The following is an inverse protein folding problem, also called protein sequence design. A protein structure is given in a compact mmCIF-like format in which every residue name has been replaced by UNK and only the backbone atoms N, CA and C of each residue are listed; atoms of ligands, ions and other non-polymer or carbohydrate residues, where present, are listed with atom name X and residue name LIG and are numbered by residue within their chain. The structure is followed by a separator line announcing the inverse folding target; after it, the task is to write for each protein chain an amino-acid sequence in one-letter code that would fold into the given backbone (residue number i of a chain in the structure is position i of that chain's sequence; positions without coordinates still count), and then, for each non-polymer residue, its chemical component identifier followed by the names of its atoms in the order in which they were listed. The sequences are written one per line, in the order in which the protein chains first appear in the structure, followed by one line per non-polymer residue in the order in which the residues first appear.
data_IF_884704413309
#
_entry.id   IF_884704413309
#
_cell.length_a   1.000
_cell.length_b   1.000
_cell.length_c   1.000
_cell.angle_alpha   90.00
_cell.angle_beta   90.00
_cell.angle_gamma   90.00
#
_symmetry.space_group_name_H-M   'P 1'
#
loop_
_entity.id
_entity.type
_entity.pdbx_description
1 polymer ?
#
# COMPACT_ATOMS: atom_id res chain seq x y z
N UNK A 1 -65.47 45.16 -56.29
CA UNK A 1 -65.20 45.15 -57.41
C UNK A 1 -63.09 45.68 -57.38
N UNK A 2 -62.32 45.02 -57.37
CA UNK A 2 -60.83 45.35 -58.25
C UNK A 2 -59.66 44.18 -57.90
N UNK A 3 -60.08 43.35 -59.08
CA UNK A 3 -59.30 41.86 -59.06
C UNK A 3 -57.46 42.99 -59.21
N UNK A 4 -56.47 42.75 -58.92
CA UNK A 4 -55.37 42.76 -59.65
C UNK A 4 -54.92 41.77 -59.54
N UNK A 5 -53.91 40.69 -60.57
CA UNK A 5 -53.51 39.67 -60.31
C UNK A 5 -51.69 40.33 -60.73
N UNK A 6 -50.93 39.22 -60.66
CA UNK A 6 -49.49 39.40 -60.62
C UNK A 6 -48.31 39.54 -59.68
N UNK A 7 -47.29 39.02 -59.69
CA UNK A 7 -46.51 37.94 -60.12
C UNK A 7 -45.77 37.06 -58.73
N UNK A 8 -45.52 35.97 -59.51
CA UNK A 8 -45.07 34.67 -58.67
C UNK A 8 -43.30 35.04 -58.80
N UNK A 9 -43.24 35.14 -57.62
CA UNK A 9 -41.41 34.70 -57.47
C UNK A 9 -40.97 33.83 -56.34
N UNK A 10 -40.62 33.02 -56.86
CA UNK A 10 -40.15 31.69 -56.14
C UNK A 10 -39.01 31.96 -55.52
N UNK A 11 -39.19 32.10 -54.02
CA UNK A 11 -37.57 32.36 -53.32
C UNK A 11 -37.97 31.06 -52.07
N UNK A 12 -36.79 29.90 -52.54
CA UNK A 12 -36.91 28.61 -51.28
C UNK A 12 -35.93 29.56 -49.95
N UNK A 13 -36.86 29.64 -49.49
CA UNK A 13 -36.56 30.06 -47.95
C UNK A 13 -35.53 28.79 -47.45
N UNK A 14 -34.62 28.88 -47.67
CA UNK A 14 -33.45 27.63 -46.46
C UNK A 14 -33.78 27.82 -45.14
N UNK A 15 -34.70 27.36 -43.81
CA UNK A 15 -34.78 27.36 -42.62
C UNK A 15 -33.46 27.01 -42.37
N UNK A 16 -32.65 27.75 -42.23
CA UNK A 16 -30.95 27.80 -41.93
C UNK A 16 -31.24 27.53 -39.97
N UNK A 17 -31.67 26.64 -39.38
CA UNK A 17 -31.45 26.12 -38.58
C UNK A 17 -29.81 26.67 -37.98
N UNK A 18 -29.41 28.01 -37.43
CA UNK A 18 -28.37 28.32 -36.73
C UNK A 18 -28.47 27.31 -35.17
N UNK A 19 -28.25 26.40 -35.22
CA UNK A 19 -27.54 25.64 -33.86
C UNK A 19 -26.53 26.31 -34.00
N UNK A 20 -26.78 26.76 -32.96
CA UNK A 20 -25.67 27.62 -31.58
C UNK A 20 -24.51 26.02 -31.25
N UNK A 21 -23.73 26.40 -32.12
CA UNK A 21 -22.40 25.54 -31.94
C UNK A 21 -21.18 26.13 -31.11
N UNK A 22 -21.58 26.37 -30.20
CA UNK A 22 -20.41 26.53 -28.80
C UNK A 22 -20.07 25.28 -28.31
N UNK A 23 -19.24 24.33 -29.21
CA UNK A 23 -18.82 22.98 -28.17
C UNK A 23 -17.75 23.38 -28.10
N UNK A 24 -17.45 23.72 -27.04
CA UNK A 24 -15.31 23.79 -26.30
C UNK A 24 -15.48 21.99 -26.53
N UNK A 25 -14.75 21.39 -27.42
CA UNK A 25 -13.96 20.28 -27.35
C UNK A 25 -13.25 19.52 -26.64
N UNK A 26 -14.09 19.49 -25.36
CA UNK A 26 -12.72 19.15 -24.34
C UNK A 26 -11.40 18.29 -25.10
N UNK A 27 -10.19 18.56 -23.53
CA UNK A 27 -9.09 18.13 -24.15
C UNK A 27 -8.80 16.29 -24.48
N UNK A 28 -8.17 15.87 -25.67
CA UNK A 28 -8.35 14.11 -25.31
C UNK A 28 -7.24 13.70 -25.18
N UNK A 29 -7.24 12.91 -24.03
CA UNK A 29 -5.68 12.30 -23.00
C UNK A 29 -5.02 11.64 -23.86
N UNK A 30 -5.66 11.19 -25.27
CA UNK A 30 -5.03 10.13 -26.32
C UNK A 30 -4.35 11.55 -27.53
N UNK A 31 -4.37 12.73 -27.11
CA UNK A 31 -3.72 13.34 -28.20
C UNK A 31 -2.12 14.19 -27.60
N UNK A 32 -1.05 13.46 -28.33
CA UNK A 32 0.46 13.87 -27.42
C UNK A 32 0.39 15.60 -27.54
N UNK A 33 -0.23 16.17 -28.66
CA UNK A 33 -0.22 17.31 -28.28
C UNK A 33 -0.15 18.41 -27.37
N UNK A 34 -1.63 17.52 -26.53
CA UNK A 34 -1.91 18.36 -25.46
C UNK A 34 -0.73 18.09 -24.74
N UNK A 35 0.21 17.43 -24.49
CA UNK A 35 1.37 17.67 -23.17
C UNK A 35 2.31 18.20 -23.60
N UNK A 36 2.36 18.51 -24.73
CA UNK A 36 3.42 19.14 -25.62
C UNK A 36 3.45 20.89 -25.62
N UNK A 37 2.17 21.02 -25.75
CA UNK A 37 2.10 22.31 -26.05
C UNK A 37 1.32 23.41 -24.90
N UNK A 38 0.78 22.44 -23.87
CA UNK A 38 -0.20 23.03 -22.79
C UNK A 38 0.26 22.81 -21.16
N UNK A 39 -0.39 23.47 -20.55
CA UNK A 39 -0.34 23.14 -18.93
C UNK A 39 -1.54 22.74 -18.43
N UNK A 40 -1.17 21.99 -17.73
CA UNK A 40 -2.82 21.86 -16.94
C UNK A 40 -2.64 20.32 -15.93
N UNK A 41 -4.04 19.87 -15.56
CA UNK A 41 -4.06 18.43 -14.25
C UNK A 41 -4.25 17.52 -15.18
N UNK A 42 -4.20 16.33 -14.70
CA UNK A 42 -4.82 14.78 -15.75
C UNK A 42 -4.90 14.21 -14.18
N UNK A 43 -5.90 13.29 -14.24
CA UNK A 43 -6.04 12.32 -12.69
C UNK A 43 -7.18 11.56 -12.67
N UNK A 44 -7.35 10.84 -11.59
CA UNK A 44 -8.48 9.96 -11.58
C UNK A 44 -9.18 10.62 -10.55
N UNK A 45 -10.35 10.95 -10.61
CA UNK A 45 -11.05 11.26 -9.66
C UNK A 45 -12.43 10.33 -9.13
N UNK A 46 -12.83 9.96 -7.72
CA UNK A 46 -13.31 9.09 -7.53
C UNK A 46 -14.16 9.60 -6.54
N UNK A 47 -15.67 9.21 -7.26
CA UNK A 47 -16.70 10.05 -6.66
C UNK A 47 -17.16 8.42 -5.22
N UNK A 48 -18.21 8.66 -4.46
CA UNK A 48 -18.63 8.19 -3.54
C UNK A 48 -19.53 7.45 -3.90
N UNK A 49 -19.63 5.78 -3.82
CA UNK A 49 -20.12 4.99 -4.47
C UNK A 49 -21.41 5.07 -4.55
N UNK A 50 -22.32 5.37 -3.22
CA UNK A 50 -23.71 5.65 -3.36
C UNK A 50 -24.45 6.97 -3.17
N UNK A 51 -23.34 7.80 -4.02
CA UNK A 51 -24.12 8.97 -4.24
C UNK A 51 -25.31 9.16 -5.33
N UNK A 52 -25.65 8.39 -6.59
CA UNK A 52 -26.33 8.79 -7.76
C UNK A 52 -26.27 7.69 -8.19
N UNK A 53 -27.60 6.90 -8.79
CA UNK A 53 -27.38 5.16 -9.60
C UNK A 53 -27.68 6.33 -10.65
N UNK A 54 -28.55 7.45 -10.90
CA UNK A 54 -28.31 7.97 -12.49
C UNK A 54 -27.51 8.88 -13.16
N UNK A 55 -27.43 8.32 -14.36
CA UNK A 55 -26.27 9.32 -15.53
C UNK A 55 -26.04 10.60 -15.63
N UNK A 56 -25.88 11.17 -14.15
CA UNK A 56 -25.40 12.97 -14.25
C UNK A 56 -24.25 13.08 -14.35
N UNK A 57 -23.81 14.39 -15.21
CA UNK A 57 -22.49 14.71 -15.31
C UNK A 57 -22.21 14.90 -13.78
N UNK A 58 -20.97 15.11 -13.43
CA UNK A 58 -20.45 15.66 -12.24
C UNK A 58 -19.30 16.55 -12.57
N UNK A 59 -19.30 17.64 -11.29
CA UNK A 59 -17.89 18.22 -11.74
C UNK A 59 -17.40 19.04 -10.48
N UNK A 60 -16.02 19.03 -10.34
CA UNK A 60 -15.42 19.51 -9.07
C UNK A 60 -15.10 20.78 -9.57
N UNK A 61 -14.79 21.79 -8.73
CA UNK A 61 -14.37 23.15 -8.71
C UNK A 61 -12.69 23.47 -8.43
N UNK A 62 -12.05 23.60 -9.37
CA UNK A 62 -10.48 23.43 -9.03
C UNK A 62 -10.07 25.13 -9.66
N UNK A 63 -9.53 25.93 -8.65
CA UNK A 63 -9.29 26.98 -8.84
C UNK A 63 -10.31 27.66 -9.67
N UNK A 64 -9.89 28.72 -10.80
CA UNK A 64 -10.76 29.42 -11.82
C UNK A 64 -11.46 28.45 -12.44
N UNK A 65 -11.53 26.76 -12.95
CA UNK A 65 -12.20 26.14 -13.78
C UNK A 65 -13.08 25.62 -12.62
N UNK A 66 -14.05 24.39 -13.73
CA UNK A 66 -14.48 23.93 -13.33
C UNK A 66 -14.90 22.69 -14.44
N UNK A 67 -14.37 21.66 -13.48
CA UNK A 67 -14.07 20.43 -14.38
C UNK A 67 -15.16 19.53 -14.17
N UNK A 68 -15.19 18.76 -15.24
CA UNK A 68 -16.02 17.43 -15.85
C UNK A 68 -15.29 16.37 -14.98
N UNK A 69 -15.33 15.92 -14.10
CA UNK A 69 -15.02 14.44 -13.31
C UNK A 69 -15.71 12.92 -13.41
N UNK A 70 -16.66 13.13 -13.75
CA UNK A 70 -18.05 12.22 -14.65
C UNK A 70 -18.52 12.71 -15.52
N UNK A 71 -19.06 11.65 -16.44
CA UNK A 71 -19.51 12.20 -17.13
C UNK A 71 -20.69 11.52 -17.12
N UNK A 72 -22.15 12.30 -17.89
CA UNK A 72 -23.46 11.55 -18.20
C UNK A 72 -23.79 10.64 -18.42
N UNK A 73 -22.84 9.28 -18.95
CA UNK A 73 -22.77 8.46 -19.97
C UNK A 73 -22.03 7.09 -18.53
N UNK A 74 -21.23 7.65 -17.26
CA UNK A 74 -19.82 7.02 -17.01
C UNK A 74 -21.46 5.90 -15.52
N UNK A 75 -21.13 4.91 -14.70
CA UNK A 75 -21.53 4.68 -13.96
C UNK A 75 -20.09 3.82 -12.74
N UNK A 76 -19.01 4.26 -13.19
CA UNK A 76 -18.28 4.11 -12.63
C UNK A 76 -17.62 4.72 -11.34
N UNK A 77 -17.01 4.38 -10.03
CA UNK A 77 -16.87 5.00 -8.88
C UNK A 77 -15.73 6.01 -8.96
N UNK A 78 -14.54 5.82 -10.22
CA UNK A 78 -13.43 6.19 -10.23
C UNK A 78 -13.42 6.37 -12.12
N UNK A 79 -13.13 8.13 -12.38
CA UNK A 79 -13.12 8.89 -13.62
C UNK A 79 -11.57 9.15 -13.61
N UNK A 80 -11.13 9.05 -14.95
CA UNK A 80 -10.55 10.08 -15.57
C UNK A 80 -10.71 11.41 -16.13
N UNK A 81 -10.30 12.55 -15.69
CA UNK A 81 -10.70 13.71 -15.47
C UNK A 81 -9.39 14.35 -16.28
N UNK A 82 -9.57 15.21 -17.24
CA UNK A 82 -8.20 16.07 -17.45
C UNK A 82 -8.21 17.94 -18.15
N UNK A 83 -7.77 18.93 -17.12
CA UNK A 83 -7.71 19.88 -17.71
C UNK A 83 -6.80 21.05 -18.19
N UNK A 84 -6.62 21.46 -19.14
CA UNK A 84 -5.82 22.56 -19.22
C UNK A 84 -5.48 23.63 -18.25
N UNK A 85 -4.78 24.13 -17.42
CA UNK A 85 -4.85 25.02 -16.44
C UNK A 85 -3.64 26.06 -16.34
N UNK A 86 -4.23 26.96 -16.00
CA UNK A 86 -3.06 28.19 -16.08
C UNK A 86 -1.70 27.54 -14.80
N UNK A 87 -0.61 28.20 -14.80
CA UNK A 87 0.50 27.55 -13.65
C UNK A 87 0.04 28.26 -12.61
N UNK A 88 0.12 28.15 -11.58
CA UNK A 88 -0.35 28.28 -10.33
C UNK A 88 -0.75 27.48 -8.96
N UNK A 89 -1.22 28.03 -8.20
CA UNK A 89 -1.51 27.12 -7.26
C UNK A 89 -3.03 27.22 -7.46
N UNK A 90 -4.03 26.09 -7.56
CA UNK A 90 -5.02 26.15 -7.66
C UNK A 90 -5.72 25.27 -6.69
N UNK A 91 -6.51 26.12 -5.83
CA UNK A 91 -8.07 25.43 -4.69
C UNK A 91 -8.82 24.74 -5.43
N UNK A 92 -8.99 23.85 -4.35
CA UNK A 92 -9.92 22.83 -4.55
C UNK A 92 -11.69 23.25 -4.07
N UNK A 93 -12.52 24.23 -4.46
CA UNK A 93 -13.39 25.00 -3.38
C UNK A 93 -14.70 23.87 -3.30
N UNK A 94 -15.35 22.91 -4.39
CA UNK A 94 -16.09 22.36 -3.93
C UNK A 94 -16.30 21.28 -5.19
N UNK A 95 -16.92 20.22 -5.16
CA UNK A 95 -17.39 18.74 -5.54
C UNK A 95 -19.21 18.93 -5.76
N UNK A 96 -19.78 19.18 -7.40
CA UNK A 96 -20.80 19.45 -7.49
C UNK A 96 -21.84 18.41 -8.36
N UNK A 97 -22.94 17.52 -7.76
CA UNK A 97 -23.19 16.54 -8.26
C UNK A 97 -25.09 16.75 -8.04
N UNK A 98 -25.98 15.82 -9.28
CA UNK A 98 -27.07 15.80 -9.48
C UNK A 98 -27.64 14.74 -8.88
N UNK A 99 -28.46 14.27 -8.33
CA UNK A 99 -29.59 12.99 -7.71
C UNK A 99 -31.03 13.51 -8.32
N UNK A 100 -31.25 13.23 -9.72
CA UNK A 100 -32.96 13.23 -9.92
C UNK A 100 -32.87 15.00 -10.01
N UNK A 101 -34.12 15.89 -9.33
CA UNK A 101 -34.13 17.08 -9.67
C UNK A 101 -33.45 18.06 -8.37
N UNK A 102 -32.99 17.08 -7.46
CA UNK A 102 -31.73 17.85 -6.07
C UNK A 102 -30.43 18.08 -6.81
N UNK A 103 -29.95 19.22 -7.01
CA UNK A 103 -28.44 19.51 -6.54
C UNK A 103 -27.91 19.75 -5.34
N UNK A 104 -26.11 19.14 -5.58
CA UNK A 104 -25.90 19.09 -3.91
C UNK A 104 -24.10 19.39 -4.36
N UNK A 105 -23.86 20.48 -3.50
CA UNK A 105 -22.62 21.06 -3.38
C UNK A 105 -21.74 20.60 -2.16
N UNK A 106 -20.96 19.84 -2.11
CA UNK A 106 -20.26 19.37 -1.13
C UNK A 106 -19.00 20.89 -0.83
N UNK A 107 -18.86 21.76 -0.52
CA UNK A 107 -18.04 22.75 -0.27
C UNK A 107 -16.52 22.61 0.76
N UNK A 108 -15.38 22.52 0.33
CA UNK A 108 -14.55 22.26 1.39
C UNK A 108 -14.29 23.20 2.05
N UNK A 109 -14.64 22.49 3.57
CA UNK A 109 -14.24 23.87 4.77
C UNK A 109 -13.08 23.88 5.02
N UNK A 110 -12.35 25.37 4.63
CA UNK A 110 -10.89 25.77 4.45
C UNK A 110 -10.84 26.60 5.92
N UNK A 111 -12.25 26.77 6.82
CA UNK A 111 -12.68 27.83 7.17
C UNK A 111 -11.88 27.98 8.84
N UNK A 112 -11.56 26.60 9.58
CA UNK A 112 -11.05 27.03 10.84
C UNK A 112 -9.68 27.68 10.60
N UNK A 113 -9.19 28.72 9.74
CA UNK A 113 -8.59 29.43 9.89
C UNK A 113 -6.96 28.80 10.10
N UNK A 114 -6.59 28.08 9.59
CA UNK A 114 -5.28 27.16 9.33
C UNK A 114 -4.39 26.64 10.84
N UNK A 115 -5.54 26.67 11.89
CA UNK A 115 -5.28 26.02 13.01
C UNK A 115 -4.67 24.57 12.86
N UNK A 116 -4.61 23.99 12.02
CA UNK A 116 -4.48 22.63 11.26
C UNK A 116 -4.43 22.52 9.79
N UNK A 117 -2.84 21.78 9.84
CA UNK A 117 -2.31 21.69 8.03
C UNK A 117 -3.48 20.98 7.57
N UNK A 118 -4.00 21.93 6.32
CA UNK A 118 -5.18 20.39 5.47
C UNK A 118 -5.07 21.38 3.90
N UNK A 119 -4.36 19.92 3.41
CA UNK A 119 -4.16 20.02 1.64
C UNK A 119 -5.35 20.83 1.11
N UNK A 120 -5.48 21.32 0.52
CA UNK A 120 -6.38 22.15 -0.19
C UNK A 120 -6.50 22.27 -1.39
N UNK A 121 -5.11 22.44 -2.01
CA UNK A 121 -4.78 22.87 -3.63
C UNK A 121 -4.15 22.06 -4.35
N UNK A 122 -3.77 22.23 -5.42
CA UNK A 122 -3.11 21.44 -5.93
C UNK A 122 -2.09 22.46 -7.19
N UNK A 123 -0.68 22.26 -7.21
CA UNK A 123 0.19 23.78 -8.19
C UNK A 123 0.31 23.04 -9.46
N UNK A 124 -0.37 24.02 -10.30
CA UNK A 124 -0.24 23.73 -11.89
C UNK A 124 1.16 23.82 -11.95
N UNK A 125 2.24 23.09 -12.95
CA UNK A 125 3.46 23.54 -13.25
C UNK A 125 3.58 24.70 -14.28
N UNK A 126 4.57 24.94 -14.38
CA UNK A 126 4.84 26.18 -15.09
C UNK A 126 4.31 25.62 -17.07
N UNK A 127 5.06 24.45 -16.90
CA UNK A 127 5.00 23.67 -18.15
C UNK A 127 4.54 21.93 -18.02
N UNK A 128 3.35 21.96 -19.29
CA UNK A 128 3.48 20.30 -19.32
C UNK A 128 2.25 20.04 -18.26
N UNK A 129 1.35 18.62 -18.21
CA UNK A 129 0.82 18.40 -17.02
C UNK A 129 1.37 17.56 -15.90
N UNK A 130 0.53 17.64 -15.05
CA UNK A 130 0.89 16.82 -13.69
C UNK A 130 -0.36 16.07 -12.92
N UNK A 131 -0.16 14.77 -12.62
CA UNK A 131 -1.36 13.72 -12.39
C UNK A 131 -1.43 13.55 -11.02
N UNK A 132 -2.85 13.42 -10.81
CA UNK A 132 -3.18 13.33 -9.45
C UNK A 132 -4.38 12.48 -8.85
N UNK A 133 -4.42 11.75 -7.69
CA UNK A 133 -5.85 11.38 -7.45
C UNK A 133 -6.91 11.93 -6.53
N UNK A 134 -7.69 12.61 -6.97
CA UNK A 134 -8.89 13.38 -6.04
C UNK A 134 -10.15 12.61 -5.52
N UNK A 135 -10.14 12.30 -4.53
CA UNK A 135 -10.78 11.18 -4.08
C UNK A 135 -11.79 12.03 -2.80
N UNK A 136 -13.24 12.16 -3.19
CA UNK A 136 -14.71 12.28 -2.02
C UNK A 136 -14.82 10.96 -1.51
N UNK A 137 -14.07 10.18 -1.54
CA UNK A 137 -14.31 8.74 -0.65
C UNK A 137 -14.05 8.81 1.09
N UNK A 138 -15.47 7.95 1.80
CA UNK A 138 -14.75 8.01 3.44
C UNK A 138 -13.79 7.61 3.21
N UNK A 139 -13.10 7.69 4.16
CA UNK A 139 -11.65 7.31 4.65
C UNK A 139 -10.71 7.37 3.54
N UNK A 140 -10.52 7.80 2.59
CA UNK A 140 -9.67 8.19 1.36
C UNK A 140 -8.97 9.49 2.09
N UNK A 141 -7.63 9.61 1.77
CA UNK A 141 -7.25 11.43 1.37
C UNK A 141 -7.77 11.76 0.10
N UNK A 142 -8.13 13.36 0.24
CA UNK A 142 -8.35 14.16 -0.99
C UNK A 142 -7.46 13.80 -2.23
N UNK A 143 -6.33 14.38 -1.99
CA UNK A 143 -5.39 14.16 -2.73
C UNK A 143 -4.75 12.93 -2.39
N UNK A 144 -4.16 12.14 -3.41
CA UNK A 144 -3.06 10.93 -3.38
C UNK A 144 -2.25 10.86 -4.56
N UNK A 145 -1.03 9.87 -4.10
CA UNK A 145 -0.73 9.21 -5.14
C UNK A 145 -1.46 7.72 -5.17
N UNK A 146 -1.42 7.45 -6.47
CA UNK A 146 -2.01 6.09 -6.45
C UNK A 146 -1.30 5.67 -7.68
N UNK A 147 -0.51 4.91 -7.62
CA UNK A 147 0.03 4.91 -9.12
C UNK A 147 -0.55 3.70 -10.01
N UNK A 148 -0.91 2.10 -9.80
CA UNK A 148 -1.68 1.43 -9.66
C UNK A 148 -3.00 2.05 -10.28
N UNK A 149 -4.09 2.63 -9.79
CA UNK A 149 -5.53 3.65 -10.43
C UNK A 149 -4.40 4.27 -11.36
N UNK A 150 -3.84 5.20 -11.62
CA UNK A 150 -3.31 6.16 -12.55
C UNK A 150 -2.84 5.19 -13.74
N UNK A 151 -2.48 4.14 -13.19
CA UNK A 151 -1.58 3.52 -14.67
C UNK A 151 -2.88 2.58 -15.20
N UNK A 152 -3.76 2.33 -14.63
CA UNK A 152 -5.24 1.37 -15.43
C UNK A 152 -5.98 2.02 -16.07
N UNK A 153 -6.33 3.63 -15.22
CA UNK A 153 -6.65 4.39 -15.88
C UNK A 153 -6.43 4.99 -17.32
N UNK A 154 -5.15 5.34 -17.28
CA UNK A 154 -4.15 5.66 -18.22
C UNK A 154 -4.32 5.02 -19.41
N UNK A 155 -3.90 3.48 -19.16
CA UNK A 155 -4.05 2.50 -20.30
C UNK A 155 -5.35 2.29 -20.84
N UNK A 156 -6.12 2.13 -20.02
CA UNK A 156 -7.43 2.31 -20.46
C UNK A 156 -7.96 3.56 -21.39
N UNK A 157 -7.70 4.64 -20.91
CA UNK A 157 -7.84 6.19 -21.85
C UNK A 157 -6.85 6.40 -22.86
N UNK A 158 -6.04 5.54 -23.26
CA UNK A 158 -4.80 5.27 -24.12
C UNK A 158 -3.95 6.61 -23.92
N UNK A 159 -3.47 6.96 -22.54
CA UNK A 159 -3.55 8.47 -22.40
C UNK A 159 -2.14 8.81 -23.68
N UNK A 160 -1.34 9.67 -23.93
CA UNK A 160 -0.53 9.68 -25.08
C UNK A 160 0.90 10.02 -24.40
N UNK A 161 0.78 11.10 -23.58
CA UNK A 161 1.98 10.80 -22.76
C UNK A 161 2.50 9.18 -22.13
N UNK A 162 1.37 8.51 -21.85
CA UNK A 162 1.96 7.30 -20.83
C UNK A 162 1.83 7.45 -19.82
N UNK A 163 1.92 6.21 -18.47
CA UNK A 163 2.07 6.23 -17.75
C UNK A 163 3.45 5.80 -17.54
N UNK A 164 4.68 6.34 -16.72
CA UNK A 164 4.83 7.17 -15.64
C UNK A 164 5.10 8.37 -16.45
N UNK A 165 5.23 8.84 -17.37
CA UNK A 165 5.70 10.36 -17.77
C UNK A 165 5.38 11.54 -17.76
N UNK A 166 4.25 11.58 -16.71
CA UNK A 166 3.51 12.74 -16.16
C UNK A 166 3.93 12.85 -14.96
N UNK A 167 4.44 13.54 -14.00
CA UNK A 167 4.82 14.00 -12.88
C UNK A 167 3.62 14.37 -11.77
N UNK A 168 3.64 13.97 -10.64
CA UNK A 168 2.30 14.12 -9.70
C UNK A 168 2.55 15.88 -9.85
N UNK A 169 1.35 16.26 -9.77
CA UNK A 169 0.69 17.71 -8.67
C UNK A 169 1.70 17.36 -7.50
N UNK A 170 2.27 19.03 -7.37
CA UNK A 170 2.85 19.42 -5.52
C UNK A 170 1.49 19.67 -4.93
N UNK A 171 1.19 19.21 -3.75
CA UNK A 171 -0.55 19.80 -3.36
C UNK A 171 0.26 20.66 -2.18
N UNK A 172 -0.74 21.39 -1.57
CA UNK A 172 -0.60 22.76 -1.40
C UNK A 172 -1.77 22.76 0.33
N UNK A 173 -0.77 22.97 1.45
CA UNK A 173 -2.14 23.32 2.91
C UNK A 173 -2.50 24.06 2.79
N UNK A 174 -3.22 24.39 3.79
CA UNK A 174 -3.85 25.77 4.32
C UNK A 174 -3.03 26.82 4.90
N UNK A 175 -1.57 25.92 5.18
CA UNK A 175 -0.86 26.91 5.54
C UNK A 175 0.51 27.45 4.27
N UNK A 176 0.17 26.90 3.00
CA UNK A 176 1.25 27.62 2.14
C UNK A 176 2.26 26.89 1.62
N UNK A 177 2.52 25.54 3.29
CA UNK A 177 3.54 24.16 2.00
C UNK A 177 3.55 23.50 1.24
N UNK A 178 4.64 23.46 0.83
CA UNK A 178 4.22 22.15 -0.06
C UNK A 178 4.13 20.74 0.70
N UNK A 179 3.27 20.16 -0.07
CA UNK A 179 2.95 18.72 1.01
C UNK A 179 3.28 17.91 0.13
N UNK A 180 4.12 17.90 -1.07
CA UNK A 180 4.71 16.74 -1.84
C UNK A 180 4.38 15.51 -1.53
N UNK A 181 3.51 14.94 -0.36
CA UNK A 181 3.87 13.34 0.12
C UNK A 181 4.46 12.65 -0.30
N UNK A 182 5.62 12.35 -0.19
CA UNK A 182 6.24 10.89 -0.68
C UNK A 182 5.53 9.89 -1.05
N UNK A 183 5.49 9.29 -2.50
CA UNK A 183 4.84 8.59 -3.06
C UNK A 183 4.91 7.19 -1.71
N UNK A 184 3.44 6.71 -1.02
CA UNK A 184 3.48 5.58 -0.37
C UNK A 184 4.64 4.72 -0.44
N UNK A 185 5.09 4.60 -1.77
CA UNK A 185 6.29 3.49 -1.97
C UNK A 185 7.49 3.80 -1.35
N UNK A 186 7.84 5.17 -2.43
CA UNK A 186 8.93 5.99 -1.30
C UNK A 186 8.38 6.19 0.38
N UNK A 187 7.50 6.33 0.96
CA UNK A 187 7.62 6.84 2.53
C UNK A 187 7.76 5.40 3.32
N UNK A 188 7.35 4.07 2.29
CA UNK A 188 7.82 2.78 2.61
C UNK A 188 9.09 2.41 3.26
N UNK A 189 9.92 3.21 1.63
CA UNK A 189 11.36 2.73 1.55
C UNK A 189 11.54 3.13 2.33
N UNK A 190 11.54 4.75 2.81
CA UNK A 190 12.18 5.57 3.62
C UNK A 190 11.59 4.84 5.20
N UNK A 191 10.37 4.59 5.58
CA UNK A 191 9.95 4.08 7.12
C UNK A 191 11.08 2.50 7.24
N UNK A 192 11.56 1.98 5.74
CA UNK A 192 11.43 0.46 5.61
C UNK A 192 13.62 1.17 5.80
N UNK A 193 13.92 1.48 4.94
CA UNK A 193 15.11 1.85 5.30
C UNK A 193 15.32 2.61 6.48
N UNK A 194 14.51 3.32 7.69
CA UNK A 194 14.71 3.99 9.07
C UNK A 194 14.81 2.44 10.48
N UNK A 195 13.54 1.67 9.67
CA UNK A 195 13.88 0.54 10.29
C UNK A 195 14.54 -0.77 10.46
N UNK A 196 15.61 -0.53 9.43
CA UNK A 196 16.68 -1.03 8.88
C UNK A 196 17.98 -0.47 10.10
N UNK A 197 18.06 0.65 10.08
CA UNK A 197 18.81 1.75 10.51
C UNK A 197 18.73 1.74 12.29
N UNK A 198 17.43 1.58 12.93
CA UNK A 198 17.17 1.49 14.02
C UNK A 198 17.25 -0.16 14.77
N UNK A 199 17.08 -0.97 14.00
CA UNK A 199 17.08 -2.18 14.13
C UNK A 199 18.35 -3.04 15.15
N UNK A 200 19.23 -2.13 14.36
CA UNK A 200 20.73 -2.47 13.96
C UNK A 200 21.13 -1.95 16.05
N UNK A 201 20.26 -0.89 16.82
CA UNK A 201 20.93 -0.70 17.40
C UNK A 201 19.74 -0.19 18.52
N UNK A 202 18.94 -1.22 18.67
CA UNK A 202 17.97 -1.51 20.03
C UNK A 202 18.72 -1.46 21.22
N UNK A 203 18.01 -1.15 22.10
CA UNK A 203 18.78 -0.96 23.94
C UNK A 203 17.64 -2.10 24.52
N UNK A 204 17.99 -1.79 25.83
CA UNK A 204 16.39 -2.45 26.79
C UNK A 204 15.23 -1.82 26.62
N UNK A 205 15.40 -0.58 26.20
CA UNK A 205 13.71 -0.08 26.41
C UNK A 205 12.78 -0.49 24.93
N UNK A 206 13.49 -1.28 24.20
CA UNK A 206 13.27 -1.78 22.78
C UNK A 206 12.65 -3.37 23.17
N UNK A 207 12.33 -4.09 24.68
CA UNK A 207 12.15 -5.06 25.46
C UNK A 207 11.11 -5.50 25.53
N UNK A 208 10.11 -6.48 24.82
CA UNK A 208 9.04 -6.81 24.92
C UNK A 208 8.90 -8.44 25.18
N UNK A 209 7.77 -8.47 25.91
CA UNK A 209 7.02 -10.05 26.15
C UNK A 209 6.98 -10.83 24.52
N UNK A 210 8.34 -11.65 24.24
CA UNK A 210 8.28 -12.65 23.23
C UNK A 210 7.25 -14.12 23.39
N UNK A 211 7.05 -14.75 22.24
CA UNK A 211 6.62 -16.04 22.38
C UNK A 211 7.57 -16.62 22.82
N UNK A 212 7.48 -17.73 24.15
CA UNK A 212 8.44 -18.75 24.40
C UNK A 212 7.53 -20.32 23.12
N UNK A 213 8.71 -21.55 23.23
CA UNK A 213 8.36 -22.56 22.72
C UNK A 213 8.25 -23.56 23.36
N UNK A 214 7.02 -23.73 24.46
CA UNK A 214 7.25 -24.53 25.30
C UNK A 214 6.32 -25.43 25.54
N UNK A 215 5.92 -26.80 26.25
CA UNK A 215 4.81 -27.51 26.13
C UNK A 215 3.37 -27.14 26.69
N UNK A 216 3.63 -25.95 27.61
CA UNK A 216 2.27 -25.03 27.94
C UNK A 216 2.33 -23.87 27.41
N UNK A 217 2.99 -23.82 25.63
CA UNK A 217 2.69 -22.48 24.97
C UNK A 217 1.23 -22.58 24.65
N UNK A 218 0.50 -21.16 25.03
CA UNK A 218 -0.81 -21.45 24.35
C UNK A 218 -0.97 -20.39 22.71
N UNK A 219 0.70 -19.90 22.53
CA UNK A 219 1.00 -18.73 21.34
C UNK A 219 2.35 -19.78 20.54
N UNK A 220 2.11 -21.50 20.81
CA UNK A 220 3.01 -22.01 19.66
C UNK A 220 2.29 -23.63 19.42
N UNK A 221 1.90 -24.14 18.30
CA UNK A 221 1.55 -25.76 18.16
C UNK A 221 2.82 -26.48 17.81
N UNK A 222 2.84 -27.50 18.84
CA UNK A 222 3.30 -28.62 19.45
C UNK A 222 3.19 -30.09 18.89
N UNK A 223 3.65 -30.59 19.24
CA UNK A 223 3.82 -32.27 18.98
C UNK A 223 3.40 -32.89 19.99
N UNK A 224 2.63 -33.85 20.00
CA UNK A 224 2.12 -34.42 21.56
C UNK A 224 3.32 -35.16 22.54
N UNK A 225 4.56 -35.04 21.82
CA UNK A 225 5.64 -35.17 22.71
C UNK A 225 6.32 -33.90 22.44
N UNK A 226 6.00 -32.94 22.02
CA UNK A 226 6.82 -31.50 22.27
C UNK A 226 8.32 -31.41 21.42
N UNK A 227 8.18 -33.18 20.36
CA UNK A 227 9.62 -32.76 19.70
C UNK A 227 9.45 -32.03 18.42
N UNK A 228 8.29 -31.38 17.89
CA UNK A 228 8.12 -30.62 16.92
C UNK A 228 7.35 -29.42 17.23
N UNK A 229 7.51 -28.61 16.40
CA UNK A 229 6.30 -26.91 16.30
C UNK A 229 5.93 -26.88 15.20
N UNK A 230 4.97 -26.26 14.91
CA UNK A 230 4.34 -25.18 13.60
C UNK A 230 5.01 -24.27 13.82
N UNK A 231 5.77 -23.81 12.66
CA UNK A 231 6.26 -22.57 12.18
C UNK A 231 5.70 -22.37 10.41
N UNK A 232 6.05 -21.29 10.26
CA UNK A 232 5.30 -20.39 9.53
C UNK A 232 6.16 -19.62 8.49
N UNK A 233 6.23 -19.80 7.64
CA UNK A 233 7.57 -18.75 6.61
C UNK A 233 6.32 -17.96 5.51
N UNK A 234 7.43 -16.86 5.08
CA UNK A 234 6.49 -16.51 4.22
C UNK A 234 7.74 -15.64 2.94
N UNK A 235 7.12 -16.34 1.65
CA UNK A 235 8.10 -17.01 0.42
C UNK A 235 7.53 -16.26 -0.96
N UNK A 236 8.67 -16.35 -1.91
CA UNK A 236 7.75 -16.48 -3.29
C UNK A 236 8.26 -17.54 -4.00
N UNK A 237 9.03 -19.06 -3.26
CA UNK A 237 9.16 -19.88 -3.90
C UNK A 237 8.20 -21.20 -3.53
N UNK A 238 7.07 -21.13 -3.98
CA UNK A 238 5.76 -21.91 -3.52
C UNK A 238 6.24 -23.67 -4.28
N UNK A 239 7.25 -23.52 -5.51
CA UNK A 239 7.59 -25.22 -5.99
C UNK A 239 8.54 -26.01 -4.80
N UNK A 240 9.36 -25.24 -4.11
CA UNK A 240 10.26 -25.38 -3.24
C UNK A 240 9.62 -26.36 -1.63
N UNK A 241 8.23 -25.85 -1.44
CA UNK A 241 7.64 -26.50 -0.21
C UNK A 241 6.39 -26.90 -0.63
N UNK A 242 6.20 -28.35 -1.46
CA UNK A 242 5.23 -28.84 -1.75
C UNK A 242 4.26 -29.59 -0.68
N UNK A 243 2.84 -29.86 -0.58
CA UNK A 243 2.63 -30.33 1.08
C UNK A 243 2.66 -31.48 0.98
N UNK A 244 2.78 -31.95 1.89
CA UNK A 244 3.13 -33.48 2.55
C UNK A 244 4.19 -33.62 2.16
N UNK A 245 5.40 -32.97 1.95
CA UNK A 245 6.50 -33.27 1.49
C UNK A 245 7.65 -32.52 3.03
N UNK A 246 8.83 -33.99 3.22
CA UNK A 246 9.64 -33.36 4.00
C UNK A 246 11.18 -32.77 3.31
N UNK A 247 11.25 -31.72 3.53
CA UNK A 247 12.14 -30.90 2.86
C UNK A 247 13.36 -30.45 3.64
N UNK A 248 14.97 -30.36 3.04
CA UNK A 248 16.12 -29.47 3.45
C UNK A 248 16.44 -28.65 2.96
N UNK A 249 16.76 -27.31 3.60
CA UNK A 249 17.47 -26.07 2.76
C UNK A 249 18.92 -26.76 3.21
N UNK A 250 20.52 -26.46 2.42
CA UNK A 250 21.35 -27.03 3.09
C UNK A 250 22.06 -25.63 2.68
N UNK A 251 21.84 -24.49 1.95
CA UNK A 251 22.63 -23.33 2.34
C UNK A 251 21.84 -22.36 2.97
N UNK A 252 20.54 -22.01 3.48
CA UNK A 252 20.17 -21.22 4.06
C UNK A 252 19.14 -21.54 4.95
N UNK A 253 19.06 -20.43 6.77
CA UNK A 253 18.28 -21.30 7.56
C UNK A 253 16.79 -20.56 6.78
N UNK A 254 15.51 -21.31 7.31
CA UNK A 254 14.19 -20.92 7.55
C UNK A 254 13.97 -19.84 8.16
N UNK A 255 13.50 -19.09 8.11
CA UNK A 255 13.15 -17.66 8.80
C UNK A 255 11.30 -17.63 9.22
N UNK A 256 11.32 -17.63 10.00
CA UNK A 256 9.81 -17.93 10.25
C UNK A 256 9.45 -17.26 11.98
N UNK A 257 8.32 -17.77 12.33
CA UNK A 257 7.09 -16.98 13.42
C UNK A 257 6.06 -18.38 13.44
N UNK A 258 5.32 -17.95 14.67
CA UNK A 258 4.59 -19.49 15.27
C UNK A 258 3.20 -18.82 14.66
N UNK A 259 2.26 -19.65 14.30
CA UNK A 259 1.38 -20.10 13.38
C UNK A 259 -0.02 -19.30 14.15
N UNK A 260 -0.01 -19.20 15.72
CA UNK A 260 -0.37 -19.31 16.67
C UNK A 260 -0.59 -17.65 17.11
N UNK A 261 0.81 -17.29 17.41
CA UNK A 261 1.18 -15.45 17.34
C UNK A 261 0.41 -14.70 16.18
N UNK A 262 0.65 -15.24 15.08
CA UNK A 262 -0.23 -14.83 14.25
C UNK A 262 -1.22 -14.83 14.25
N UNK A 263 -2.10 -15.68 14.34
CA UNK A 263 -3.84 -16.04 14.58
C UNK A 263 -3.66 -15.02 15.79
N UNK A 264 -3.57 -14.72 17.03
CA UNK A 264 -3.71 -14.05 17.72
C UNK A 264 -3.78 -12.49 17.15
N UNK A 265 -2.70 -12.14 16.62
CA UNK A 265 -2.22 -10.71 15.90
C UNK A 265 -3.57 -10.40 15.07
N UNK A 266 -3.63 -11.38 14.15
CA UNK A 266 -4.73 -11.22 13.08
C UNK A 266 -6.16 -11.19 13.85
N UNK A 267 -6.61 -11.71 14.94
CA UNK A 267 -7.91 -11.38 15.30
C UNK A 267 -7.60 -10.33 16.16
N UNK A 268 -7.05 -9.66 16.45
CA UNK A 268 -7.06 -8.17 17.02
C UNK A 268 -7.14 -7.40 15.83
N UNK A 269 -5.78 -7.41 14.81
CA UNK A 269 -6.16 -6.35 14.08
C UNK A 269 -6.70 -6.71 12.79
N UNK A 270 -7.32 -7.82 11.95
CA UNK A 270 -7.60 -7.98 10.86
C UNK A 270 -8.65 -6.60 10.08
N UNK A 271 -9.80 -6.51 11.10
CA UNK A 271 -11.10 -5.79 10.78
C UNK A 271 -10.06 -4.30 10.03
N UNK A 272 -9.13 -3.98 10.84
CA UNK A 272 -8.76 -2.77 10.29
C UNK A 272 -7.54 -2.60 9.34
N UNK A 273 -7.04 -3.92 8.92
CA UNK A 273 -6.35 -3.51 7.50
C UNK A 273 -7.01 -3.91 6.30
N UNK A 274 -6.97 -2.53 5.52
CA UNK A 274 -6.89 -2.66 4.24
C UNK A 274 -6.58 -3.04 3.07
N UNK A 275 -5.30 -2.77 3.25
CA UNK A 275 -4.43 -3.42 2.47
C UNK A 275 -3.28 -4.24 2.83
N UNK A 276 -3.58 -5.73 2.80
CA UNK A 276 -3.01 -6.82 3.45
C UNK A 276 -1.59 -7.31 2.90
N UNK A 277 -1.13 -6.46 1.25
CA UNK A 277 -0.17 -7.03 0.67
C UNK A 277 1.09 -6.41 1.71
N UNK A 278 0.68 -4.91 2.00
CA UNK A 278 1.62 -4.00 2.72
C UNK A 278 0.93 -4.31 3.78
N UNK A 279 0.61 -4.43 4.72
CA UNK A 279 0.79 -5.11 5.96
C UNK A 279 1.50 -6.33 6.67
N UNK A 280 1.25 -7.34 5.56
CA UNK A 280 2.26 -8.35 5.74
C UNK A 280 3.69 -7.92 5.69
N UNK A 281 4.04 -7.11 4.73
CA UNK A 281 5.02 -6.71 4.46
C UNK A 281 6.10 -5.98 5.90
N UNK A 282 4.86 -4.79 6.44
CA UNK A 282 5.59 -4.32 7.69
C UNK A 282 5.42 -5.11 8.83
N UNK A 283 4.17 -6.00 9.14
CA UNK A 283 4.65 -7.09 10.08
C UNK A 283 5.03 -8.04 10.15
N UNK A 284 6.15 -8.40 8.94
CA UNK A 284 6.78 -9.85 9.11
C UNK A 284 8.23 -8.91 8.78
N UNK A 285 8.51 -7.61 8.94
CA UNK A 285 9.74 -6.99 8.29
C UNK A 285 10.51 -7.25 7.35
N UNK A 286 9.51 -7.13 6.01
CA UNK A 286 10.04 -7.37 4.86
C UNK A 286 10.78 -5.99 4.28
N UNK A 287 10.82 -6.28 3.03
CA UNK A 287 11.06 -4.95 2.02
C UNK A 287 9.40 -4.47 1.92
N UNK A 288 9.31 -3.09 1.51
CA UNK A 288 8.12 -2.90 0.72
C UNK A 288 8.24 -3.39 -1.10
N UNK A 289 9.83 -3.75 -1.35
CA UNK A 289 9.58 -4.24 -2.65
C UNK A 289 9.07 -5.66 -3.17
N UNK A 290 9.34 -6.48 -1.94
CA UNK A 290 9.18 -7.72 -1.87
C UNK A 290 7.88 -8.31 -2.25
N UNK A 291 8.24 -8.96 -3.12
CA UNK A 291 7.35 -10.20 -4.63
C UNK A 291 6.61 -11.27 -3.32
N UNK A 292 7.37 -11.47 -2.10
CA UNK A 292 6.39 -12.59 -1.24
C UNK A 292 5.07 -12.83 -1.65
N UNK A 293 4.54 -13.74 -1.43
CA UNK A 293 3.39 -13.73 -1.59
C UNK A 293 2.43 -15.14 -1.26
N UNK A 294 3.41 -15.97 -0.77
CA UNK A 294 2.72 -17.64 -0.31
C UNK A 294 3.46 -17.62 1.61
N UNK A 295 2.51 -18.05 1.84
CA UNK A 295 3.21 -18.66 3.31
C UNK A 295 3.11 -20.22 2.87
N UNK A 296 3.92 -21.15 4.11
CA UNK A 296 4.19 -22.33 4.22
C UNK A 296 3.88 -22.47 5.78
N UNK A 297 3.27 -23.55 5.89
CA UNK A 297 3.03 -23.94 7.39
C UNK A 297 3.54 -25.35 7.02
N UNK A 298 4.66 -25.02 8.30
CA UNK A 298 5.36 -26.79 8.31
C UNK A 298 5.67 -26.74 9.82
N UNK A 299 6.16 -28.61 9.98
CA UNK A 299 6.83 -28.71 11.53
C UNK A 299 8.14 -28.96 11.06
N UNK A 300 8.76 -28.52 12.37
CA UNK A 300 10.24 -28.47 12.63
C UNK A 300 10.29 -29.08 13.93
N UNK A 301 11.59 -29.72 13.55
CA UNK A 301 12.35 -30.68 15.24
C UNK A 301 12.78 -29.19 16.12
N UNK A 302 11.83 -28.80 17.36
CA UNK A 302 12.31 -28.45 18.36
C UNK A 302 13.69 -28.02 18.73
N UNK A 303 14.39 -28.89 18.88
CA UNK A 303 16.37 -28.74 18.57
C UNK A 303 17.27 -28.38 17.53
N UNK A 304 16.55 -28.15 16.19
CA UNK A 304 16.59 -27.13 15.45
C UNK A 304 16.26 -26.01 15.11
N UNK A 305 15.74 -25.36 16.17
CA UNK A 305 15.02 -24.21 16.00
C UNK A 305 15.67 -23.25 17.30
N UNK A 306 15.95 -21.91 16.40
CA UNK A 306 16.82 -21.20 17.32
C UNK A 306 15.88 -19.75 17.22
N UNK A 307 15.81 -19.19 18.31
CA UNK A 307 15.58 -17.93 18.15
C UNK A 307 16.71 -16.63 17.59
N UNK A 308 16.50 -16.32 16.70
CA UNK A 308 17.67 -15.14 15.77
C UNK A 308 18.05 -13.83 16.57
N UNK A 309 18.39 -14.25 18.27
CA UNK A 309 18.59 -13.05 19.05
C UNK A 309 19.66 -13.23 19.84
N UNK A 310 20.25 -12.31 20.44
CA UNK A 310 21.65 -12.33 21.69
C UNK A 310 21.01 -13.75 22.69
N UNK A 311 19.34 -14.02 22.84
CA UNK A 311 18.77 -14.61 23.54
C UNK A 311 18.44 -15.96 22.92
N UNK A 312 18.79 -17.21 22.63
CA UNK A 312 18.78 -17.98 21.00
C UNK A 312 17.83 -19.01 21.78
N UNK A 313 17.60 -19.14 23.10
CA UNK A 313 17.17 -20.25 23.22
C UNK A 313 15.10 -20.08 23.07
N UNK A 314 14.18 -20.85 22.74
CA UNK A 314 12.70 -20.87 22.41
C UNK A 314 12.28 -20.77 23.57
N UNK A 315 12.18 -21.79 24.59
CA UNK A 315 11.43 -22.45 25.65
C UNK A 315 11.45 -20.86 26.38
N UNK A 316 12.04 -19.81 26.60
CA UNK A 316 12.13 -18.76 27.10
C UNK A 316 11.58 -17.29 26.47
N UNK A 317 10.48 -16.40 26.69
CA UNK A 317 10.30 -15.02 26.82
C UNK A 317 11.50 -13.63 26.50
N UNK A 318 12.86 -14.57 27.15
CA UNK A 318 13.68 -13.28 27.86
C UNK A 318 14.23 -12.91 26.81
N UNK A 319 14.86 -11.73 26.35
CA UNK A 319 15.62 -10.85 25.77
C UNK A 319 16.66 -9.99 26.28
N UNK A 320 17.62 -10.18 25.20
CA UNK A 320 19.00 -9.75 25.87
C UNK A 320 19.72 -8.65 24.94
N UNK A 321 20.35 -7.84 25.05
CA UNK A 321 21.27 -7.11 24.20
C UNK A 321 22.59 -7.51 24.12
N UNK A 322 22.89 -8.17 24.68
CA UNK A 322 24.37 -9.00 24.82
C UNK A 322 23.80 -10.62 24.61
N UNK A 323 24.93 -11.51 24.24
CA UNK A 323 24.51 -12.97 24.76
C UNK A 323 25.50 -13.00 26.41
N UNK A 324 24.69 -13.71 26.81
CA UNK A 324 24.79 -14.19 28.50
C UNK A 324 26.23 -14.87 28.34
N UNK A 325 26.56 -14.94 29.59
CA UNK A 325 28.29 -14.94 29.82
C UNK A 325 27.87 -16.85 29.71
N UNK A 326 27.12 -17.25 30.13
CA UNK A 326 26.89 -18.82 29.59
C UNK A 326 26.84 -19.55 28.45
N UNK A 327 26.13 -18.56 27.76
CA UNK A 327 25.43 -19.12 26.06
C UNK A 327 27.55 -18.26 25.36
N UNK A 328 28.30 -17.46 25.51
CA UNK A 328 29.21 -17.17 25.27
C UNK A 328 30.28 -18.49 25.65
N UNK A 329 30.15 -18.67 26.67
CA UNK A 329 31.09 -20.27 26.89
C UNK A 329 30.56 -21.40 26.31
N UNK A 330 29.44 -21.30 26.29
CA UNK A 330 29.17 -22.96 25.86
C UNK A 330 29.69 -23.12 24.24
N UNK A 331 30.57 -24.02 24.14
CA UNK A 331 31.44 -24.99 23.01
C UNK A 331 30.44 -25.75 22.61
N UNK A 332 29.30 -26.08 22.76
CA UNK A 332 28.47 -27.16 22.01
C UNK A 332 28.43 -26.76 20.28
N UNK A 333 28.23 -27.91 19.65
CA UNK A 333 27.94 -28.29 18.07
C UNK A 333 27.09 -26.68 17.84
N UNK A 334 25.87 -26.89 18.48
CA UNK A 334 24.92 -25.20 18.09
C UNK A 334 25.03 -24.65 18.61
N UNK A 335 25.84 -24.03 19.70
CA UNK A 335 26.11 -22.69 20.24
C UNK A 335 27.22 -22.25 19.53
N UNK A 336 28.15 -23.26 19.13
CA UNK A 336 29.53 -22.41 17.57
C UNK A 336 28.81 -22.35 16.39
N UNK A 337 28.15 -23.18 16.22
CA UNK A 337 27.03 -22.60 14.82
C UNK A 337 26.23 -21.70 14.45
N UNK A 338 25.55 -21.57 15.90
CA UNK A 338 24.41 -20.22 15.78
C UNK A 338 25.57 -18.82 15.94
N UNK A 339 26.28 -18.67 17.28
CA UNK A 339 27.51 -17.67 16.94
C UNK A 339 27.98 -17.22 15.96
N UNK A 340 28.33 -18.35 14.77
CA UNK A 340 29.08 -17.95 13.45
C UNK A 340 28.12 -17.48 12.63
N UNK A 341 27.05 -18.03 12.76
CA UNK A 341 25.87 -18.05 11.97
C UNK A 341 25.34 -16.07 11.96
N UNK A 342 25.57 -16.11 13.42
CA UNK A 342 24.76 -14.41 13.95
C UNK A 342 25.48 -13.27 14.01
N UNK A 343 26.99 -13.68 13.95
CA UNK A 343 28.10 -12.70 13.39
C UNK A 343 28.19 -12.48 11.78
N UNK A 344 28.10 -13.74 11.16
CA UNK A 344 28.13 -13.49 9.41
C UNK A 344 26.59 -12.91 9.36
N UNK A 345 25.83 -13.22 9.66
CA UNK A 345 24.21 -12.66 9.00
C UNK A 345 24.42 -11.19 9.65
N UNK A 346 25.03 -10.53 11.25
CA UNK A 346 24.84 -9.56 11.55
C UNK A 346 25.61 -7.97 10.78
N UNK A 347 26.92 -9.04 9.92
CA UNK A 347 27.79 -8.48 9.11
C UNK A 347 27.24 -7.66 7.64
N UNK A 348 26.02 -8.72 7.01
CA UNK A 348 25.68 -8.17 6.14
C UNK A 348 24.11 -8.00 5.75
N UNK A 349 23.16 -8.25 7.28
CA UNK A 349 21.71 -8.01 6.94
C UNK A 349 21.32 -6.70 7.05
N UNK A 350 22.22 -5.74 7.09
CA UNK A 350 21.86 -4.32 7.48
C UNK A 350 22.55 -3.56 6.37
N UNK A 351 22.43 -4.15 5.02
CA UNK A 351 22.95 -3.28 3.65
C UNK A 351 22.22 -2.32 3.23
N UNK A 352 22.32 -1.37 2.81
CA UNK A 352 21.65 -0.31 2.37
C UNK A 352 20.88 -0.49 1.11
N UNK A 353 20.76 -1.28 0.66
CA UNK A 353 20.32 -2.24 -0.64
C UNK A 353 20.21 -3.62 0.24
N UNK A 354 18.56 -3.94 0.22
CA UNK A 354 18.17 -5.08 0.35
C UNK A 354 18.24 -5.57 1.97
N UNK A 355 18.85 -4.78 3.08
CA UNK A 355 18.87 -5.06 4.03
C UNK A 355 17.58 -5.45 4.78
N UNK A 356 17.59 -6.37 5.91
CA UNK A 356 16.61 -6.56 6.66
C UNK A 356 16.33 -6.05 8.05
N UNK A 357 15.45 -5.74 8.49
CA UNK A 357 15.50 -4.73 9.88
C UNK A 357 15.47 -5.56 10.94
N UNK A 358 16.57 -6.58 10.66
CA UNK A 358 16.57 -7.84 12.18
C UNK A 358 17.03 -7.20 13.46
N UNK A 359 16.22 -7.26 14.63
CA UNK A 359 16.46 -7.25 15.98
C UNK A 359 17.06 -7.45 16.71
N UNK A 360 17.77 -8.32 16.78
CA UNK A 360 18.28 -9.65 17.59
C UNK A 360 17.91 -9.18 19.17
N UNK A 361 16.44 -9.16 18.89
CA UNK A 361 15.79 -9.10 20.44
C UNK A 361 14.96 -10.11 20.21
N UNK A 362 14.93 -10.66 19.09
CA UNK A 362 13.94 -12.43 18.59
C UNK A 362 12.34 -11.97 18.43
N UNK A 363 12.26 -10.41 17.35
CA UNK A 363 10.94 -9.95 16.89
C UNK A 363 11.08 -9.42 15.54
N UNK A 364 10.24 -9.43 14.83
CA UNK A 364 10.29 -8.97 14.02
C UNK A 364 10.21 -7.16 13.68
N UNK A 365 11.17 -6.50 12.92
CA UNK A 365 10.35 -4.76 13.21
C UNK A 365 9.23 -4.46 12.67
N UNK A 366 8.32 -3.85 13.60
CA UNK A 366 7.15 -3.99 12.61
C UNK A 366 7.02 -2.34 12.14
N UNK A 367 7.75 -2.15 10.90
CA UNK A 367 8.13 -0.75 10.40
C UNK A 367 6.57 0.16 9.95
N UNK A 368 5.24 -0.80 10.14
CA UNK A 368 4.14 -0.06 9.89
C UNK A 368 3.12 -0.15 11.10
N UNK A 369 3.76 0.02 12.14
CA UNK A 369 2.80 0.23 13.71
C UNK A 369 4.45 1.24 13.95
N UNK A 370 2.95 2.76 14.04
CA UNK A 370 3.96 3.81 14.62
C UNK A 370 4.28 4.05 16.26
N UNK A 371 3.52 3.48 16.94
CA UNK A 371 2.95 3.00 18.44
C UNK A 371 4.12 2.20 19.15
N UNK A 372 4.63 0.86 18.00
CA UNK A 372 5.42 -0.10 18.86
C UNK A 372 5.83 -0.64 17.38
N UNK A 373 7.46 -0.70 17.89
CA UNK A 373 8.30 -1.67 17.16
C UNK A 373 7.77 -3.32 16.98
N UNK A 374 7.36 -3.84 17.64
CA UNK A 374 6.55 -5.49 17.57
C UNK A 374 5.92 -5.98 16.60
N UNK A 375 6.32 -6.91 15.73
CA UNK A 375 5.73 -7.73 14.89
C UNK A 375 5.47 -8.94 15.33
N UNK A 376 6.06 -10.19 15.42
CA UNK A 376 5.87 -11.53 16.11
C UNK A 376 7.12 -11.49 16.29
N UNK A 377 7.05 -12.34 16.97
CA UNK A 377 8.18 -13.36 17.50
C UNK A 377 8.93 -13.98 16.23
N UNK A 378 10.07 -14.17 16.17
CA UNK A 378 11.25 -14.16 15.19
C UNK A 378 12.29 -15.99 15.71
N UNK A 379 11.82 -16.84 14.57
CA UNK A 379 12.39 -18.13 14.86
C UNK A 379 13.14 -18.42 13.32
N UNK A 380 14.36 -19.06 13.49
CA UNK A 380 14.99 -19.95 12.38
C UNK A 380 14.92 -21.30 12.95
N UNK A 381 15.28 -21.84 11.51
CA UNK A 381 15.70 -23.46 11.32
C UNK A 381 17.00 -23.26 11.04
N UNK A 382 17.82 -23.95 11.31
CA UNK A 382 18.95 -24.79 10.98
C UNK A 382 19.16 -25.11 9.72
N UNK A 383 19.61 -24.47 8.92
CA UNK A 383 20.18 -25.10 7.49
C UNK A 383 20.70 -26.52 7.38
N UNK A 384 20.05 -27.52 6.44
CA UNK A 384 20.02 -29.01 6.54
C UNK A 384 19.34 -29.53 7.45
N UNK A 385 18.59 -29.21 8.19
CA UNK A 385 17.65 -29.70 9.06
C UNK A 385 16.22 -30.24 8.61
N UNK A 386 15.29 -31.16 8.60
CA UNK A 386 14.42 -31.45 8.19
C UNK A 386 13.35 -30.84 8.58
N UNK A 387 12.32 -29.99 7.45
CA UNK A 387 11.18 -29.82 7.64
C UNK A 387 9.66 -30.62 6.99
N UNK A 388 8.61 -30.93 7.91
CA UNK A 388 7.69 -31.21 7.12
C UNK A 388 6.82 -30.18 6.55
N UNK A 389 6.43 -30.03 5.30
CA UNK A 389 5.52 -29.07 5.03
C UNK A 389 4.05 -29.47 4.68
N UNK A 390 2.85 -28.88 5.48
CA UNK A 390 2.02 -29.10 6.16
C UNK A 390 0.98 -28.96 4.69
N UNK A 391 1.51 -27.56 4.45
CA UNK A 391 0.69 -26.65 3.18
C UNK A 391 1.95 -25.64 2.73
N UNK A 392 1.21 -25.22 1.57
CA UNK A 392 1.91 -23.94 0.75
C UNK A 392 0.57 -22.93 0.03
N UNK A 393 0.33 -22.25 0.68
CA UNK A 393 -1.06 -21.32 0.35
C UNK A 393 -0.77 -19.82 0.00
N UNK A 394 -1.47 -18.88 -0.52
CA UNK A 394 -1.11 -17.88 -1.65
C UNK A 394 -1.30 -16.83 -0.15
N UNK A 395 -1.44 -15.81 -0.08
CA UNK A 395 -1.39 -14.47 0.96
C UNK A 395 -3.24 -14.82 1.23
N UNK A 396 -3.76 -14.61 0.28
CA UNK A 396 -5.41 -14.56 0.34
C UNK A 396 -6.00 -15.76 0.29
N UNK A 397 -5.21 -17.16 0.30
CA UNK A 397 -5.85 -18.57 0.80
C UNK A 397 -5.12 -18.76 2.34
N UNK A 398 -4.29 -18.06 2.67
CA UNK A 398 -3.26 -18.25 4.05
C UNK A 398 -4.53 -17.60 4.83
N UNK A 399 -4.87 -15.98 4.66
CA UNK A 399 -5.71 -15.47 5.01
C UNK A 399 -7.20 -15.34 5.20
N UNK A 400 -7.66 -16.56 4.54
CA UNK A 400 -8.63 -17.51 4.84
C UNK A 400 -8.75 -18.06 5.59
N UNK A 401 -7.76 -19.39 5.75
CA UNK A 401 -7.40 -20.25 6.43
C UNK A 401 -7.26 -19.80 8.28
N UNK A 402 -6.56 -18.81 7.86
CA UNK A 402 -6.69 -17.83 9.20
C UNK A 402 -7.89 -17.44 10.36
N UNK A 403 -8.65 -16.93 9.12
CA UNK A 403 -9.62 -16.33 9.35
C UNK A 403 -11.00 -17.69 9.90
N UNK A 404 -10.76 -18.68 9.27
CA UNK A 404 -11.89 -19.92 9.41
C UNK A 404 -10.96 -20.31 10.83
N UNK A 405 -10.05 -20.38 11.42
CA UNK A 405 -9.98 -20.42 12.49
C UNK A 405 -10.44 -19.42 14.53
N UNK A 406 -10.55 -18.38 13.43
CA UNK A 406 -11.01 -16.92 14.54
C UNK A 406 -12.19 -17.55 15.42
#
# INVERSE_FOLDING_TARGET
MKKKTLLKLSVSIAISMAALTGCSKGLKPSDPDVYRNKTGIIGVFRQSAFYCENVMPQYMTLGPQKIMVKSGWSNEQDNLFISEMKPGIAPLYSYEYSCGDDETRLKLDTTDNGKKAFPYAVKIPDQGFCKIVISFLDNDNLFSHNDALLKEYFERNEVAAGYPNIPYCDVIDTKGNVVTFMDRDSLNRELYAEAVKKAKNLTADDIYPLVSIEGSSDMASLSGDNSQVILVTWHNTPDEFKDGQTISHTDKVIWAFTDKEFLSWFRENHEKVDNWDLRLKQLIGMSPETNNNYFTVFWANVSDVFRPAYYPEINSGLMNTTFSSSFEEDMSENAMWFKNWFDKTSATIYSRDGGHPWTRLGYTYDWGNPDRKYGLSEFIVKEGAPIEVKFTRNNKAFLKWIKDRL
#
